data_IF_654080250912
#
_entry.id   IF_654080250912
#
_cell.length_a   1.000
_cell.length_b   1.000
_cell.length_c   1.000
_cell.angle_alpha   90.00
_cell.angle_beta   90.00
_cell.angle_gamma   90.00
#
_symmetry.space_group_name_H-M   'P 1'
#
loop_
_entity.id
_entity.type
_entity.pdbx_description
1 polymer ?
#
# COMPACT_ATOMS: atom_id res chain seq x y z
N UNK A 1 5.50 -43.45 41.67
CA UNK A 1 5.71 -43.18 40.37
C UNK A 1 5.30 -41.96 39.80
N UNK A 2 6.30 -41.41 38.53
CA UNK A 2 6.23 -40.10 38.69
C UNK A 2 5.28 -39.75 37.60
N UNK A 3 5.42 -38.46 37.15
CA UNK A 3 4.20 -37.84 36.20
C UNK A 3 3.28 -37.36 36.58
N UNK A 4 2.66 -36.31 35.95
CA UNK A 4 2.56 -35.65 35.30
C UNK A 4 2.50 -33.59 35.38
N UNK A 5 3.76 -32.98 35.16
CA UNK A 5 3.80 -31.63 34.67
C UNK A 5 3.86 -31.66 33.13
N UNK A 6 3.11 -31.52 31.95
CA UNK A 6 3.55 -30.85 31.32
C UNK A 6 2.14 -30.63 30.42
N UNK A 7 1.64 -28.71 30.37
CA UNK A 7 0.72 -28.32 30.19
C UNK A 7 1.21 -26.52 30.15
N UNK A 8 2.13 -26.51 29.02
CA UNK A 8 2.00 -25.14 28.79
C UNK A 8 2.84 -24.94 27.03
N UNK A 9 1.65 -24.31 27.04
CA UNK A 9 1.80 -23.19 25.89
C UNK A 9 1.34 -23.27 24.14
N UNK A 10 0.51 -23.68 23.87
CA UNK A 10 0.42 -23.48 22.48
C UNK A 10 -0.94 -22.19 22.06
N UNK A 11 -0.42 -21.64 22.39
CA UNK A 11 -1.46 -19.81 21.81
C UNK A 11 -0.42 -19.02 21.47
N UNK A 12 0.88 -18.95 20.98
CA UNK A 12 1.25 -17.96 20.51
C UNK A 12 1.58 -18.26 19.03
N UNK A 13 1.14 -18.73 18.53
CA UNK A 13 1.50 -18.62 16.77
C UNK A 13 0.77 -18.54 16.12
N UNK A 14 -0.87 -17.84 16.32
CA UNK A 14 -1.70 -17.67 15.77
C UNK A 14 -1.61 -15.86 15.19
N UNK A 15 -1.23 -15.26 16.31
CA UNK A 15 -1.13 -13.66 16.29
C UNK A 15 0.03 -13.25 15.54
N UNK A 16 1.00 -14.29 15.19
CA UNK A 16 2.18 -13.81 14.42
C UNK A 16 1.61 -13.37 13.20
N UNK A 17 0.41 -14.40 12.35
CA UNK A 17 -0.24 -14.00 11.39
C UNK A 17 -0.92 -12.95 11.01
N UNK A 18 -1.24 -12.33 12.14
CA UNK A 18 -2.40 -10.93 12.30
C UNK A 18 -1.35 -9.69 12.38
N UNK A 19 -0.05 -9.85 13.16
CA UNK A 19 0.53 -8.83 13.30
C UNK A 19 1.52 -8.31 11.95
N UNK A 20 0.95 -9.11 11.19
CA UNK A 20 1.89 -8.51 9.25
C UNK A 20 1.01 -7.21 8.88
N UNK A 21 -0.41 -7.49 8.85
CA UNK A 21 -0.95 -6.06 8.48
C UNK A 21 -0.50 -4.83 9.23
N UNK A 22 -0.39 -4.51 10.39
CA UNK A 22 0.47 -3.03 10.82
C UNK A 22 2.23 -3.14 10.46
N UNK A 23 2.24 -4.13 10.49
CA UNK A 23 4.16 -4.33 10.38
C UNK A 23 4.26 -4.35 8.33
N UNK A 24 3.04 -4.84 7.95
CA UNK A 24 3.22 -4.83 6.23
C UNK A 24 2.78 -2.87 6.14
N UNK A 25 2.39 -2.47 6.88
CA UNK A 25 2.00 -0.93 6.41
C UNK A 25 2.87 0.09 6.29
N UNK A 26 4.05 -0.12 7.41
CA UNK A 26 5.20 0.94 7.61
C UNK A 26 6.09 0.24 6.55
N UNK A 27 6.18 -1.50 6.11
CA UNK A 27 6.70 -1.58 5.11
C UNK A 27 6.63 -1.31 3.85
N UNK A 28 5.41 -1.26 3.61
CA UNK A 28 4.94 -1.18 2.11
C UNK A 28 4.88 0.24 1.67
N UNK A 29 4.95 1.32 3.12
CA UNK A 29 4.95 2.57 2.89
C UNK A 29 5.86 3.10 1.99
N UNK A 30 7.40 2.57 2.25
CA UNK A 30 8.48 2.69 2.04
C UNK A 30 9.05 2.02 0.59
N UNK A 31 8.05 0.81 0.16
CA UNK A 31 8.10 0.23 -1.10
C UNK A 31 7.65 0.80 -2.00
N UNK A 32 6.44 1.55 -1.85
CA UNK A 32 5.21 2.26 -2.05
C UNK A 32 5.63 3.17 -3.28
N UNK A 33 6.57 4.05 -2.42
CA UNK A 33 7.44 4.78 -2.73
C UNK A 33 8.18 4.71 -4.16
N UNK A 34 7.89 5.57 -5.57
CA UNK A 34 8.24 5.27 -7.14
C UNK A 34 7.32 4.07 -7.54
N UNK A 35 6.78 3.37 -6.76
CA UNK A 35 5.91 2.75 -7.80
C UNK A 35 4.87 3.20 -8.71
N UNK A 36 4.62 2.23 -9.89
CA UNK A 36 3.23 2.60 -10.60
C UNK A 36 2.22 2.24 -10.02
N UNK A 37 1.22 2.92 -9.77
CA UNK A 37 -0.32 2.33 -9.44
C UNK A 37 -1.25 2.80 -10.88
N UNK A 38 -2.22 2.10 -10.29
CA UNK A 38 -3.97 2.45 -11.29
C UNK A 38 -4.81 3.18 -10.39
N UNK A 39 -5.34 4.72 -10.97
CA UNK A 39 -6.39 4.88 -9.84
C UNK A 39 -7.69 4.46 -9.76
N UNK A 40 -8.23 4.21 -8.91
CA UNK A 40 -9.62 3.39 -9.23
C UNK A 40 -10.71 4.32 -8.63
N UNK A 41 -9.99 5.31 -7.85
CA UNK A 41 -11.35 6.48 -7.76
C UNK A 41 -10.22 8.06 -7.78
N UNK A 42 -11.07 8.86 -8.22
CA UNK A 42 -10.33 9.78 -9.24
C UNK A 42 -9.76 10.59 -7.78
N UNK A 43 -8.53 10.86 -8.19
CA UNK A 43 -8.05 11.65 -7.10
C UNK A 43 -7.98 13.56 -7.17
N UNK A 44 -8.45 13.87 -6.24
CA UNK A 44 -8.26 15.55 -6.18
C UNK A 44 -7.32 16.12 -5.64
N UNK A 45 -7.15 17.70 -5.52
CA UNK A 45 -6.28 17.80 -4.16
C UNK A 45 -7.10 18.53 -3.00
N UNK A 46 -8.45 18.33 -3.29
CA UNK A 46 -9.68 18.60 -1.92
C UNK A 46 -9.86 16.84 -1.31
N UNK A 47 -9.82 16.08 -2.12
CA UNK A 47 -10.34 15.02 -1.56
C UNK A 47 -9.31 13.59 -2.04
N UNK A 48 -9.09 12.99 -1.44
CA UNK A 48 -7.88 11.37 -1.39
C UNK A 48 -8.82 10.68 -2.05
N UNK A 49 -8.37 10.26 -3.03
CA UNK A 49 -9.13 9.06 -4.18
C UNK A 49 -8.29 7.91 -3.69
N UNK A 50 -8.33 6.47 -4.79
CA UNK A 50 -8.33 5.39 -4.66
C UNK A 50 -7.26 4.79 -5.30
N UNK A 51 -5.74 4.27 -4.99
CA UNK A 51 -5.31 3.70 -6.20
C UNK A 51 -5.13 2.18 -5.39
N UNK A 52 -4.68 1.47 -6.54
CA UNK A 52 -4.10 -0.09 -6.59
C UNK A 52 -2.91 -0.11 -6.88
N UNK A 53 -1.39 -0.78 -5.96
CA UNK A 53 -0.53 -1.03 -6.82
C UNK A 53 -0.28 -1.98 -5.91
N UNK A 54 1.06 -3.05 -6.72
CA UNK A 54 1.66 -3.96 -6.27
C UNK A 54 2.91 -4.10 -5.65
N UNK A 55 2.45 -4.43 -4.04
CA UNK A 55 4.01 -4.70 -3.02
C UNK A 55 4.04 -5.89 -3.11
N UNK A 56 5.03 -6.18 -3.18
CA UNK A 56 5.55 -8.00 -2.55
C UNK A 56 4.77 -8.81 -3.42
N UNK A 57 4.20 -8.77 -4.36
CA UNK A 57 3.33 -9.65 -5.27
C UNK A 57 1.97 -9.77 -4.78
N UNK A 58 1.46 -8.49 -4.10
CA UNK A 58 0.32 -8.94 -3.43
C UNK A 58 -0.27 -6.81 -4.28
N UNK A 59 -1.72 -7.48 -4.76
CA UNK A 59 -2.52 -6.17 -4.61
C UNK A 59 -2.63 -5.54 -3.82
N UNK A 60 -2.55 -3.95 -3.15
CA UNK A 60 -2.62 -3.26 -2.06
C UNK A 60 -3.56 -2.42 -2.52
N UNK A 61 -4.77 -1.70 -1.69
CA UNK A 61 -5.52 -0.34 -1.89
C UNK A 61 -4.48 0.12 -0.45
N UNK A 62 -4.45 1.83 -1.06
CA UNK A 62 -3.79 3.19 -0.65
C UNK A 62 -4.69 4.01 -0.52
N UNK A 63 -5.00 4.73 -0.06
CA UNK A 63 -4.98 6.71 -0.05
C UNK A 63 -4.36 6.96 -0.98
N UNK A 64 -5.02 7.73 -2.24
CA UNK A 64 -4.05 8.59 -2.78
C UNK A 64 -4.44 10.58 -3.46
N UNK A 65 -3.62 10.84 -2.90
CA UNK A 65 -4.39 12.49 -3.28
C UNK A 65 -3.13 13.04 -4.66
N UNK A 66 -3.46 14.17 -4.73
CA UNK A 66 -2.99 14.88 -6.10
C UNK A 66 -2.65 16.45 -5.51
N UNK A 67 -1.22 17.00 -5.77
CA UNK A 67 -1.44 18.56 -5.92
C UNK A 67 -1.82 19.19 -6.91
N UNK A 68 -2.21 18.74 -8.37
CA UNK A 68 -1.93 19.34 -9.45
C UNK A 68 -3.71 18.80 -9.92
N UNK A 69 -3.95 19.16 -11.16
CA UNK A 69 -5.06 18.72 -11.76
C UNK A 69 -5.47 17.58 -11.17
N UNK A 70 -6.57 17.34 -11.19
CA UNK A 70 -7.55 15.70 -10.90
C UNK A 70 -7.41 14.69 -11.82
N UNK A 71 -6.82 13.60 -10.99
CA UNK A 71 -6.38 12.44 -11.52
C UNK A 71 -8.10 11.76 -11.60
N UNK A 72 -8.09 11.30 -13.34
CA UNK A 72 -9.27 10.23 -13.32
C UNK A 72 -9.27 8.77 -13.01
N UNK A 73 -10.31 8.39 -12.41
CA UNK A 73 -10.24 6.64 -12.62
C UNK A 73 -9.36 5.82 -13.65
N UNK A 74 -8.55 5.19 -13.76
CA UNK A 74 -8.37 4.18 -15.12
C UNK A 74 -6.94 4.51 -15.04
N UNK A 75 -5.83 5.96 -14.59
CA UNK A 75 -4.82 6.50 -15.14
C UNK A 75 -3.74 5.68 -14.16
N UNK A 76 -2.61 5.57 -14.90
CA UNK A 76 -1.52 4.97 -14.45
C UNK A 76 -0.80 6.34 -13.89
N UNK A 77 -0.61 6.63 -12.69
CA UNK A 77 0.28 6.84 -11.79
C UNK A 77 1.31 7.11 -10.86
N UNK A 78 2.67 7.59 -10.69
CA UNK A 78 3.67 7.00 -9.73
C UNK A 78 3.40 7.92 -8.24
N UNK A 79 3.64 6.81 -7.29
CA UNK A 79 3.50 7.56 -5.86
C UNK A 79 5.20 8.15 -5.76
N UNK A 80 5.06 9.22 -5.43
CA UNK A 80 6.20 10.50 -5.01
C UNK A 80 6.58 10.28 -3.54
N UNK A 81 5.58 9.74 -3.14
CA UNK A 81 5.78 10.06 -1.38
C UNK A 81 4.62 9.27 -0.84
N UNK A 82 4.65 8.83 0.22
CA UNK A 82 3.11 8.77 1.12
C UNK A 82 3.80 9.03 3.00
N UNK A 83 2.96 10.02 3.12
CA UNK A 83 2.74 10.62 4.43
C UNK A 83 1.43 10.27 5.08
N UNK A 84 1.38 9.33 6.31
CA UNK A 84 0.40 9.16 7.15
C UNK A 84 -1.00 8.19 6.56
N UNK A 85 -0.40 7.36 6.09
CA UNK A 85 -1.07 6.25 5.13
C UNK A 85 -1.66 6.73 3.82
N UNK A 86 -1.99 7.87 3.51
CA UNK A 86 -1.84 8.88 1.74
C UNK A 86 -0.68 9.20 1.30
N UNK A 87 -1.17 8.50 -0.13
CA UNK A 87 0.20 8.54 -1.48
C UNK A 87 0.04 9.73 -2.02
N UNK A 88 1.24 10.49 -2.23
CA UNK A 88 1.00 11.78 -2.76
C UNK A 88 1.27 11.42 -4.45
N UNK A 89 0.56 11.14 -5.15
CA UNK A 89 0.70 10.95 -6.65
C UNK A 89 0.73 11.64 -7.76
N UNK A 90 1.39 11.69 -8.67
CA UNK A 90 1.60 12.47 -9.87
C UNK A 90 1.06 11.45 -10.90
N UNK A 91 0.93 11.86 -12.41
CA UNK A 91 0.47 11.54 -13.81
C UNK A 91 1.50 10.75 -13.80
N UNK A 92 1.84 9.24 -14.18
CA UNK A 92 2.88 8.73 -15.11
C UNK A 92 2.60 9.29 -16.16
N UNK A 93 3.58 10.80 -16.58
CA UNK A 93 3.76 11.21 -17.85
C UNK A 93 4.06 9.85 -18.84
N UNK A 94 3.56 9.95 -20.02
CA UNK A 94 3.60 8.78 -20.94
C UNK A 94 4.81 9.89 -21.46
N UNK A 95 6.51 8.83 -20.74
CA UNK A 95 7.29 9.53 -21.48
C UNK A 95 7.44 8.84 -22.96
N UNK A 96 7.48 10.02 -23.86
CA UNK A 96 8.32 9.82 -25.06
C UNK A 96 9.49 8.90 -24.77
N UNK A 97 9.17 7.47 -25.84
CA UNK A 97 9.50 6.52 -25.56
C UNK A 97 9.26 5.46 -26.64
N UNK A 98 9.17 5.67 -27.57
CA UNK A 98 9.88 4.86 -28.94
C UNK A 98 9.19 5.41 -30.02
N UNK A 99 10.46 6.20 -31.00
CA UNK A 99 10.36 6.77 -32.12
C UNK A 99 12.14 6.60 -32.88
#
# INVERSE_FOLDING_TARGET
>A
MASAVAATLIAGATFARLGSAEASGAASLSEAKGRRARVLLPCTPERPGKIRLELGGQQVDMLATTEGAPIPAGVEVVVTEVREDVARVVPAVPGVGAG
#
